data_IF_186933653080
#
_entry.id   IF_186933653080
#
_cell.length_a   1.000
_cell.length_b   1.000
_cell.length_c   1.000
_cell.angle_alpha   90.00
_cell.angle_beta   90.00
_cell.angle_gamma   90.00
#
_symmetry.space_group_name_H-M   'P 1'
#
loop_
_entity.id
_entity.type
_entity.pdbx_description
1 polymer ?
#
# COMPACT_ATOMS: atom_id res chain seq x y z
N UNK A 1 -13.18 -15.63 -2.27
CA UNK A 1 -13.18 -14.38 -1.05
C UNK A 1 -12.34 -13.76 -0.44
N UNK A 2 -11.42 -14.45 0.12
CA UNK A 2 -10.33 -14.03 1.09
C UNK A 2 -9.05 -13.07 0.16
N UNK A 3 -8.87 -13.61 -1.00
CA UNK A 3 -7.67 -13.67 -1.88
C UNK A 3 -8.72 -12.11 -2.99
N UNK A 4 -9.91 -12.03 -3.53
CA UNK A 4 -10.25 -11.27 -3.58
C UNK A 4 -10.61 -10.03 -2.97
N UNK A 5 -10.57 -10.06 -1.79
CA UNK A 5 -10.59 -8.92 -0.42
C UNK A 5 -9.32 -8.26 -0.20
N UNK A 6 -8.18 -9.46 -0.28
CA UNK A 6 -6.67 -8.90 -0.32
C UNK A 6 -6.31 -8.00 -1.57
N UNK A 7 -6.62 -8.44 -2.91
CA UNK A 7 -6.32 -7.93 -3.95
C UNK A 7 -6.88 -6.09 -4.28
N UNK A 8 -8.21 -6.37 -3.80
CA UNK A 8 -9.34 -5.47 -3.71
C UNK A 8 -8.39 -4.20 -3.09
N UNK A 9 -8.08 -3.96 -1.93
CA UNK A 9 -7.80 -3.75 -0.62
C UNK A 9 -5.96 -3.03 -1.07
N UNK A 10 -5.49 -3.50 -1.46
CA UNK A 10 -4.30 -3.63 -1.85
C UNK A 10 -4.28 -2.54 -3.48
N UNK A 11 -5.47 -2.45 -4.15
CA UNK A 11 -5.55 -1.77 -5.45
C UNK A 11 -5.94 -0.46 -4.68
N UNK A 12 -7.12 -0.46 -3.75
CA UNK A 12 -7.82 0.79 -3.24
C UNK A 12 -6.15 1.83 -3.05
N UNK A 13 -5.78 1.08 -2.11
CA UNK A 13 -4.42 1.25 -1.06
C UNK A 13 -3.48 2.06 -1.85
N UNK A 14 -3.46 1.31 -3.40
CA UNK A 14 -2.47 1.85 -4.29
C UNK A 14 -2.81 2.97 -5.26
N UNK A 15 -4.28 2.84 -4.99
CA UNK A 15 -5.28 4.29 -5.78
C UNK A 15 -5.14 5.52 -4.68
N UNK A 16 -5.14 5.04 -3.44
CA UNK A 16 -4.92 6.02 -2.40
C UNK A 16 -3.60 6.98 -2.34
N UNK A 17 -2.62 5.75 -2.51
CA UNK A 17 -1.28 6.70 -2.76
C UNK A 17 -1.13 7.42 -4.17
N UNK A 18 -0.86 7.37 -5.02
CA UNK A 18 -1.41 8.04 -6.68
C UNK A 18 -2.29 9.40 -6.68
N UNK A 19 -3.30 9.06 -5.84
CA UNK A 19 -4.25 10.55 -5.32
C UNK A 19 -3.13 11.45 -4.79
N UNK A 20 -3.33 10.93 -3.43
CA UNK A 20 -2.17 11.82 -2.24
C UNK A 20 -1.21 12.14 -2.91
N UNK A 21 -0.27 11.54 -4.09
CA UNK A 21 1.03 11.85 -4.53
C UNK A 21 0.57 12.80 -5.55
N UNK A 22 -0.46 12.95 -6.57
CA UNK A 22 -0.82 13.93 -7.03
C UNK A 22 -1.03 15.27 -6.91
N UNK A 23 -1.72 15.05 -5.57
CA UNK A 23 -1.61 16.58 -4.91
C UNK A 23 -0.39 17.14 -4.43
N UNK A 24 0.64 16.73 -4.50
CA UNK A 24 2.18 16.76 -4.04
C UNK A 24 3.19 16.57 -5.41
N UNK A 25 3.10 17.38 -6.25
CA UNK A 25 3.93 17.56 -7.78
C UNK A 25 5.11 17.65 -7.75
N UNK A 26 6.00 17.58 -6.85
CA UNK A 26 7.64 17.67 -6.36
C UNK A 26 7.88 16.64 -5.69
N UNK A 27 6.75 15.58 -5.43
CA UNK A 27 7.31 14.28 -5.04
C UNK A 27 8.01 13.15 -5.87
N UNK A 28 8.72 12.76 -6.08
CA UNK A 28 8.84 11.96 -7.04
C UNK A 28 8.67 10.11 -6.73
N UNK A 29 7.48 10.06 -6.98
CA UNK A 29 7.00 8.63 -6.72
C UNK A 29 6.92 7.91 -7.47
N UNK A 30 7.01 6.43 -7.68
CA UNK A 30 6.98 5.03 -8.62
C UNK A 30 5.97 3.86 -7.83
N UNK A 31 4.73 3.92 -8.18
CA UNK A 31 4.11 2.61 -7.50
C UNK A 31 3.93 1.55 -8.59
N UNK A 32 4.67 0.01 -8.25
CA UNK A 32 4.55 -0.91 -8.73
C UNK A 32 3.15 -1.88 -8.09
N UNK A 33 2.99 -2.80 -8.61
CA UNK A 33 1.54 -3.41 -8.09
C UNK A 33 0.35 -2.66 -8.38
N UNK A 34 -1.05 -3.39 -7.56
CA UNK A 34 -0.62 -4.77 -6.38
C UNK A 34 -0.19 -5.79 -7.70
N UNK A 35 0.52 -6.42 -6.63
CA UNK A 35 0.82 -8.19 -6.61
C UNK A 35 1.06 -8.97 -6.02
N UNK A 36 0.80 -10.27 -5.91
CA UNK A 36 0.99 -11.44 -4.99
C UNK A 36 2.63 -11.03 -4.25
N UNK A 37 2.18 -11.38 -3.44
CA UNK A 37 3.67 -11.48 -2.44
C UNK A 37 4.62 -12.76 -2.92
N UNK A 38 5.60 -12.89 -2.97
CA UNK A 38 6.02 -14.44 -3.46
C UNK A 38 5.83 -15.18 -2.83
N UNK A 39 5.43 -15.59 -1.38
CA UNK A 39 4.46 -16.48 -0.89
C UNK A 39 2.84 -15.77 -0.55
N UNK A 40 2.15 -16.45 -1.55
CA UNK A 40 1.06 -15.94 -1.94
C UNK A 40 -0.02 -16.05 -0.32
N UNK A 41 0.02 -16.93 0.29
CA UNK A 41 -0.68 -17.31 1.10
C UNK A 41 0.32 -18.09 2.54
N UNK A 42 -0.17 -17.22 3.82
CA UNK A 42 0.69 -18.09 4.64
C UNK A 42 -0.47 -18.55 5.73
N UNK A 43 -0.59 -19.32 6.60
CA UNK A 43 -2.24 -19.94 7.62
C UNK A 43 -2.95 -19.47 6.84
N UNK A 44 -3.93 -19.15 6.22
CA UNK A 44 -4.81 -19.12 5.03
C UNK A 44 -5.33 -17.55 4.77
N UNK A 45 -3.71 -16.72 5.11
CA UNK A 45 -4.20 -15.47 4.93
C UNK A 45 -3.54 -15.05 3.77
N UNK A 46 -4.02 -14.38 2.41
CA UNK A 46 -3.34 -14.03 1.06
C UNK A 46 -2.76 -12.89 1.27
N UNK A 47 -1.82 -12.51 0.77
CA UNK A 47 -1.00 -11.68 0.68
C UNK A 47 -0.50 -10.76 -0.49
N UNK A 48 -0.44 -9.44 -0.43
CA UNK A 48 -0.67 -9.13 -1.74
C UNK A 48 0.78 -7.73 -1.24
N UNK A 49 1.72 -7.47 -2.76
CA UNK A 49 2.60 -6.36 -1.89
C UNK A 49 2.30 -4.92 -3.07
N UNK A 50 2.63 -3.61 -2.20
CA UNK A 50 2.98 -3.16 -3.28
C UNK A 50 4.24 -2.14 -3.03
N UNK A 51 5.07 -2.17 -4.03
CA UNK A 51 6.45 -1.36 -3.81
C UNK A 51 6.64 -0.48 -4.48
N UNK A 52 6.83 0.62 -3.36
CA UNK A 52 7.07 2.12 -3.53
C UNK A 52 8.25 2.49 -3.68
N UNK A 53 9.10 2.98 -4.90
CA UNK A 53 10.20 3.48 -4.73
C UNK A 53 9.73 5.00 -4.32
N UNK A 54 10.51 6.15 -3.59
CA UNK A 54 10.20 7.30 -3.50
C UNK A 54 11.94 7.78 -2.77
N UNK A 55 12.29 9.32 -2.82
CA UNK A 55 12.82 9.39 -1.75
C UNK A 55 12.42 9.15 -0.16
N UNK A 56 12.76 8.70 0.55
CA UNK A 56 12.53 8.65 2.25
C UNK A 56 12.82 10.18 2.95
N UNK A 57 12.28 10.89 2.44
CA UNK A 57 12.09 12.47 3.54
C UNK A 57 10.75 12.46 4.41
N UNK A 58 10.81 14.03 4.69
CA UNK A 58 9.47 14.15 5.56
C UNK A 58 7.92 14.14 4.64
N UNK A 59 7.99 14.86 3.78
CA UNK A 59 6.73 15.18 2.37
C UNK A 59 6.60 13.33 2.18
N UNK A 60 7.23 12.50 1.69
CA UNK A 60 6.92 11.40 1.76
C UNK A 60 5.86 10.72 2.81
N UNK A 61 6.84 10.63 3.98
CA UNK A 61 6.25 10.16 5.55
C UNK A 61 4.65 10.81 5.24
N UNK A 62 4.96 12.38 5.74
CA UNK A 62 3.53 13.15 5.47
C UNK A 62 2.15 12.63 4.65
N UNK A 63 3.01 12.27 3.45
CA UNK A 63 1.83 11.20 2.58
C UNK A 63 1.48 10.12 2.61
N UNK A 64 2.34 9.53 3.47
CA UNK A 64 1.83 7.85 3.75
C UNK A 64 1.05 7.82 4.99
N UNK A 65 1.00 8.71 5.92
CA UNK A 65 0.16 9.13 7.04
C UNK A 65 -1.08 9.34 6.30
N UNK A 66 -1.42 10.35 5.60
CA UNK A 66 -2.64 11.07 4.85
C UNK A 66 -3.28 9.55 4.62
N UNK A 67 -2.54 8.62 3.77
CA UNK A 67 -3.16 7.24 2.98
C UNK A 67 -3.81 6.21 4.19
N UNK A 68 -2.59 6.22 5.19
CA UNK A 68 -2.88 5.11 6.14
C UNK A 68 -4.36 5.94 7.35
N UNK A 69 -4.47 7.15 7.32
CA UNK A 69 -5.94 7.59 7.45
C UNK A 69 -7.04 7.73 6.66
N UNK A 70 -6.91 7.56 5.75
CA UNK A 70 -7.89 7.47 4.13
C UNK A 70 -8.24 6.03 4.48
N UNK A 71 -6.89 4.76 4.37
CA UNK A 71 -7.31 3.25 4.37
C UNK A 71 -8.38 3.23 5.66
N UNK A 72 -8.26 3.51 6.80
CA UNK A 72 -8.54 3.20 8.33
C UNK A 72 -9.93 4.06 7.58
N UNK A 73 -10.29 5.27 6.98
CA UNK A 73 -11.61 5.41 6.81
C UNK A 73 -11.90 4.66 5.82
N UNK A 74 -11.79 3.74 5.35
CA UNK A 74 -12.09 2.97 4.29
C UNK A 74 -12.74 1.76 5.03
N UNK A 75 -14.13 0.74 3.68
CA UNK A 75 -14.73 -0.33 4.00
C UNK A 75 -13.80 -1.06 3.89
N UNK A 76 -12.22 -0.95 3.97
CA UNK A 76 -11.40 -2.26 4.02
C UNK A 76 -10.97 -2.79 5.18
N UNK A 77 -10.68 -1.30 6.06
CA UNK A 77 -10.51 -1.56 7.51
C UNK A 77 -11.10 -2.72 8.32
N UNK A 78 -10.00 -3.72 9.10
CA UNK A 78 -11.18 -4.80 10.14
C UNK A 78 -11.10 -6.15 9.12
N UNK A 79 -11.00 -5.77 7.73
CA UNK A 79 -11.36 -7.49 6.49
C UNK A 79 -9.56 -7.41 6.04
N UNK A 80 -9.05 -6.50 5.52
CA UNK A 80 -7.39 -6.89 5.93
C UNK A 80 -6.52 -5.57 6.22
N UNK A 81 -5.20 -6.67 6.89
CA UNK A 81 -4.32 -5.66 7.46
C UNK A 81 -3.55 -5.16 6.54
N UNK A 82 -3.07 -4.02 6.76
CA UNK A 82 -1.73 -3.25 5.76
C UNK A 82 -1.03 -3.49 7.03
N UNK A 83 0.32 -3.17 6.54
CA UNK A 83 2.01 -2.98 6.98
C UNK A 83 2.51 -2.40 5.81
N UNK A 84 3.76 -1.50 6.21
CA UNK A 84 4.17 -0.70 5.41
C UNK A 84 5.79 -0.85 6.15
N UNK A 85 6.67 -1.74 5.72
CA UNK A 85 7.77 -1.65 5.66
C UNK A 85 8.66 -0.61 4.82
N UNK A 86 9.64 0.09 5.60
CA UNK A 86 10.60 0.78 5.03
C UNK A 86 11.99 0.49 4.99
N UNK A 87 12.37 0.37 3.76
CA UNK A 87 14.02 0.14 3.05
C UNK A 87 13.99 -1.06 3.08
N UNK A 88 12.52 -2.39 3.02
CA UNK A 88 12.55 -3.57 2.95
C UNK A 88 13.66 -3.98 1.57
N UNK A 89 14.44 -4.93 2.17
CA UNK A 89 15.29 -5.47 0.99
C UNK A 89 13.95 -6.41 0.45
N UNK A 90 14.42 -6.69 -0.46
CA UNK A 90 13.17 -6.82 -1.74
C UNK A 90 13.80 -8.73 -1.33
N UNK A 91 13.19 -9.24 -0.63
CA UNK A 91 12.60 -10.98 -0.59
C UNK A 91 12.36 -11.75 -2.14
#
# INVERSE_FOLDING_TARGET
>A
MQEQQAAQAAAAFGLFLRQEASANPGLPLRVLGPAPANVAMIHGKYRYKLTVKCRNDKAFRSLLRAVQRRYTDSPYVGKTAVSIDFNSDSD
#
